data_IF_386257024915
#
_entry.id   IF_386257024915
#
_cell.length_a   1.000
_cell.length_b   1.000
_cell.length_c   1.000
_cell.angle_alpha   90.00
_cell.angle_beta   90.00
_cell.angle_gamma   90.00
#
_symmetry.space_group_name_H-M   'P 1'
#
loop_
_entity.id
_entity.type
_entity.pdbx_description
1 polymer ?
#
# COMPACT_ATOMS: atom_id res chain seq x y z
N UNK A 1 5.43 20.58 -7.42
CA UNK A 1 4.54 20.42 -5.55
C UNK A 1 4.83 21.56 -5.00
N UNK A 2 3.98 22.32 -4.26
CA UNK A 2 4.08 22.74 -3.72
C UNK A 2 5.36 22.86 -2.05
N UNK A 3 6.14 23.45 -1.70
CA UNK A 3 6.85 23.63 -0.85
C UNK A 3 5.88 23.97 0.17
N UNK A 4 6.19 22.93 1.45
CA UNK A 4 5.32 23.00 2.65
C UNK A 4 6.09 24.27 3.25
N UNK A 5 7.21 23.94 3.78
CA UNK A 5 8.28 24.83 4.47
C UNK A 5 9.45 25.40 3.81
N UNK A 6 10.10 26.17 4.03
CA UNK A 6 11.73 26.60 3.11
C UNK A 6 12.90 26.02 3.35
N UNK A 7 13.48 25.36 2.73
CA UNK A 7 14.77 24.92 2.57
C UNK A 7 15.10 23.42 3.82
N UNK A 8 16.40 22.68 2.75
CA UNK A 8 16.37 21.25 3.30
C UNK A 8 17.34 21.57 4.77
N UNK A 9 16.64 21.05 6.17
CA UNK A 9 17.48 21.01 7.23
C UNK A 9 17.37 19.92 7.98
N UNK A 10 18.58 19.14 7.77
CA UNK A 10 19.13 17.86 8.41
C UNK A 10 18.70 18.21 9.92
N UNK A 11 18.50 16.99 10.83
CA UNK A 11 17.90 17.01 11.97
C UNK A 11 19.03 17.36 13.01
N UNK A 12 19.10 19.07 13.92
CA UNK A 12 19.70 19.06 14.54
C UNK A 12 19.82 18.56 15.71
N UNK A 13 21.28 18.43 16.08
CA UNK A 13 20.97 17.72 17.51
C UNK A 13 20.87 19.36 18.98
N UNK A 14 20.87 20.51 18.39
CA UNK A 14 20.43 21.58 19.09
C UNK A 14 18.85 21.76 19.16
N UNK A 15 17.82 20.78 18.20
CA UNK A 15 16.62 21.24 18.69
C UNK A 15 15.68 20.43 19.39
N UNK A 16 14.49 20.25 19.46
CA UNK A 16 13.80 19.30 20.07
C UNK A 16 12.92 18.46 19.48
N UNK A 17 12.38 17.72 20.05
CA UNK A 17 11.79 16.70 19.42
C UNK A 17 10.69 17.13 18.41
N UNK A 18 9.66 18.24 18.48
CA UNK A 18 9.17 18.58 17.92
C UNK A 18 9.61 19.70 16.15
N UNK A 19 10.05 20.57 16.56
CA UNK A 19 11.27 21.26 15.53
C UNK A 19 11.91 20.09 15.19
N UNK A 20 12.54 19.18 15.39
CA UNK A 20 13.05 18.01 14.25
C UNK A 20 12.42 17.36 13.62
N UNK A 21 11.06 17.06 14.51
CA UNK A 21 10.01 16.16 13.63
C UNK A 21 10.00 17.13 11.94
N UNK A 22 9.32 18.34 12.42
CA UNK A 22 9.26 19.21 10.83
C UNK A 22 10.47 19.28 10.06
N UNK A 23 11.59 19.28 10.65
CA UNK A 23 13.09 19.28 10.08
C UNK A 23 12.77 17.73 9.22
N UNK A 24 12.74 16.91 9.92
CA UNK A 24 12.49 15.57 9.50
C UNK A 24 11.52 15.51 7.88
N UNK A 25 10.01 15.89 8.44
CA UNK A 25 9.17 15.99 7.30
C UNK A 25 9.64 16.76 5.92
N UNK A 26 10.20 17.65 5.98
CA UNK A 26 10.71 18.51 5.20
C UNK A 26 12.13 17.57 4.62
N UNK A 27 12.91 16.93 5.02
CA UNK A 27 13.98 16.36 4.87
C UNK A 27 13.20 14.87 3.54
N UNK A 28 12.50 14.75 4.55
CA UNK A 28 11.97 13.24 4.04
C UNK A 28 10.60 14.27 2.36
N UNK A 29 10.27 14.98 2.31
CA UNK A 29 9.32 15.40 1.51
C UNK A 29 10.48 15.91 0.12
N UNK A 30 11.44 16.67 0.28
CA UNK A 30 12.28 16.58 -0.55
C UNK A 30 13.27 15.41 -1.30
N UNK A 31 13.60 14.73 -0.02
CA UNK A 31 13.97 13.30 -0.46
C UNK A 31 13.12 12.63 -1.43
N UNK A 32 11.77 12.56 -1.34
CA UNK A 32 10.31 12.45 -1.80
C UNK A 32 10.17 12.98 -3.37
N UNK A 33 11.01 14.09 -3.52
CA UNK A 33 10.50 15.26 -4.82
C UNK A 33 11.69 14.32 -5.12
N UNK A 34 13.09 14.21 -4.93
CA UNK A 34 14.24 13.64 -5.95
C UNK A 34 13.61 12.26 -6.40
N UNK A 35 12.93 11.44 -5.60
CA UNK A 35 13.10 10.17 -6.45
C UNK A 35 11.64 10.59 -7.35
N UNK A 36 10.42 11.12 -6.92
CA UNK A 36 9.98 11.04 -7.98
C UNK A 36 10.13 11.88 -9.41
N UNK A 37 11.01 13.07 -9.15
CA UNK A 37 12.09 13.02 -10.84
C UNK A 37 12.15 12.41 -11.47
N UNK A 38 13.34 11.49 -10.93
CA UNK A 38 13.83 10.31 -11.13
C UNK A 38 13.01 9.25 -11.77
N UNK A 39 11.79 8.93 -10.98
CA UNK A 39 10.72 8.00 -11.56
C UNK A 39 9.90 8.71 -12.71
N UNK A 40 9.89 10.09 -12.47
CA UNK A 40 9.33 10.65 -14.11
C UNK A 40 10.67 10.55 -15.36
N UNK A 41 11.64 10.74 -15.14
CA UNK A 41 12.74 10.70 -15.90
C UNK A 41 13.25 9.16 -16.72
N UNK A 42 12.52 7.98 -15.96
CA UNK A 42 12.34 6.90 -17.09
C UNK A 42 11.47 6.92 -17.87
N UNK A 43 12.52 6.42 -19.36
CA UNK A 43 11.67 6.20 -20.01
C UNK A 43 11.09 5.22 -20.66
N UNK A 44 10.63 3.69 -20.06
CA UNK A 44 9.94 2.49 -19.87
C UNK A 44 9.01 2.45 -18.75
N UNK A 45 7.89 1.59 -19.09
CA UNK A 45 6.81 1.45 -17.93
C UNK A 45 7.85 0.10 -17.17
N UNK A 46 8.51 -0.32 -17.71
CA UNK A 46 9.31 -1.26 -17.08
C UNK A 46 10.39 -0.67 -16.39
N UNK A 47 11.24 -0.01 -16.30
CA UNK A 47 12.01 0.96 -16.00
C UNK A 47 11.37 1.84 -14.41
N UNK A 48 10.11 1.93 -14.67
CA UNK A 48 9.76 3.11 -13.76
C UNK A 48 8.83 1.73 -12.53
N UNK A 49 8.95 0.05 -13.07
CA UNK A 49 8.73 -0.35 -12.05
C UNK A 49 10.04 -0.96 -11.33
N UNK A 50 11.10 -1.06 -12.16
CA UNK A 50 12.04 -1.39 -11.96
C UNK A 50 12.77 -0.35 -10.69
N UNK A 51 12.56 0.79 -10.85
CA UNK A 51 12.94 1.78 -10.04
C UNK A 51 12.35 1.50 -9.03
N UNK A 52 10.69 1.63 -9.04
CA UNK A 52 10.35 1.56 -7.85
C UNK A 52 10.85 0.11 -6.84
N UNK A 53 10.91 -1.00 -7.45
CA UNK A 53 11.39 -2.16 -6.83
C UNK A 53 12.40 -1.99 -6.27
N UNK A 54 13.82 -1.27 -6.91
CA UNK A 54 15.04 -0.92 -6.05
C UNK A 54 14.51 -0.01 -4.59
N UNK A 55 13.99 1.37 -5.26
CA UNK A 55 13.09 1.85 -3.99
C UNK A 55 12.58 1.34 -2.68
N UNK A 56 11.78 0.34 -3.23
CA UNK A 56 10.81 -0.89 -2.06
C UNK A 56 12.25 -2.07 -1.52
N UNK A 57 13.23 -2.11 -2.27
CA UNK A 57 14.18 -3.17 -1.54
C UNK A 57 15.24 -2.23 -0.59
N UNK A 58 15.55 -1.15 -1.16
CA UNK A 58 16.47 -0.25 -0.13
C UNK A 58 15.96 -0.02 1.25
N UNK A 59 14.19 0.12 1.10
CA UNK A 59 13.57 0.63 2.45
C UNK A 59 13.45 -0.74 3.04
N UNK A 60 12.90 -2.06 2.28
CA UNK A 60 13.26 -3.09 3.07
C UNK A 60 14.43 -3.52 4.00
N UNK A 61 15.37 -3.24 3.26
CA UNK A 61 16.86 -3.27 4.61
C UNK A 61 16.86 -2.72 5.60
N UNK A 62 15.93 -1.71 5.91
CA UNK A 62 15.63 -1.03 6.85
C UNK A 62 14.90 -1.54 8.08
N UNK A 63 13.98 -2.37 7.62
CA UNK A 63 13.63 -3.31 8.27
C UNK A 63 13.88 -4.84 8.73
N UNK A 64 14.81 -5.25 7.30
CA UNK A 64 15.83 -6.56 8.03
C UNK A 64 16.14 -6.42 9.67
N UNK A 65 16.66 -4.85 10.02
CA UNK A 65 16.95 -4.73 11.26
C UNK A 65 15.67 -5.30 12.30
N UNK A 66 14.41 -5.30 12.55
CA UNK A 66 13.54 -5.73 12.91
C UNK A 66 13.43 -6.79 13.28
N UNK A 67 12.51 -8.12 14.50
CA UNK A 67 12.67 -9.50 14.86
C UNK A 67 12.15 -10.18 13.25
N UNK A 68 11.41 -9.81 11.99
CA UNK A 68 10.54 -10.13 11.27
C UNK A 68 10.35 -8.95 10.11
N UNK A 69 11.50 -8.87 9.33
CA UNK A 69 11.57 -7.81 8.84
C UNK A 69 10.92 -7.36 7.35
N UNK A 70 10.36 -8.92 6.66
CA UNK A 70 9.55 -8.96 5.75
C UNK A 70 8.13 -9.19 6.09
N UNK A 71 7.71 -9.74 7.09
CA UNK A 71 6.26 -9.73 7.15
C UNK A 71 6.30 -8.82 7.86
N UNK A 72 6.68 -7.71 8.72
CA UNK A 72 6.43 -5.89 9.09
C UNK A 72 6.11 -5.36 7.67
N UNK A 73 6.89 -5.60 6.91
CA UNK A 73 6.75 -4.72 5.42
C UNK A 73 5.25 -5.56 4.68
N UNK A 74 4.98 -6.53 4.57
CA UNK A 74 3.88 -7.19 4.06
C UNK A 74 2.73 -6.42 5.00
N UNK A 75 2.58 -6.18 6.79
CA UNK A 75 1.66 -5.14 7.47
C UNK A 75 1.97 -3.60 6.92
N UNK A 76 2.57 -3.34 6.69
CA UNK A 76 2.78 -1.78 5.54
C UNK A 76 2.44 -1.62 4.51
N UNK A 77 2.29 -3.29 3.63
CA UNK A 77 1.76 -2.75 2.18
C UNK A 77 0.21 -3.16 2.82
N UNK A 78 -0.48 -4.30 3.47
CA UNK A 78 -1.59 -4.60 4.31
C UNK A 78 -2.12 -3.15 4.90
N UNK A 79 -1.66 -2.33 5.52
CA UNK A 79 -2.51 -1.53 6.31
C UNK A 79 -2.03 0.00 5.09
N UNK A 80 -1.37 0.01 3.47
CA UNK A 80 -1.58 0.88 3.10
C UNK A 80 -1.76 0.80 1.59
N UNK A 81 -1.41 -0.10 0.69
CA UNK A 81 -1.52 -0.39 -0.47
C UNK A 81 -3.35 -0.82 -0.80
N UNK A 82 -2.59 -2.09 -0.08
CA UNK A 82 -4.03 -2.85 0.14
C UNK A 82 -5.96 -2.35 -0.04
N UNK A 83 -5.70 -1.35 1.70
CA UNK A 83 -6.92 -0.45 2.22
C UNK A 83 -7.13 0.49 0.79
N UNK A 84 -6.00 1.03 0.20
CA UNK A 84 -6.17 2.39 -1.09
C UNK A 84 -6.68 1.47 -2.47
N UNK A 85 -6.15 -0.11 -2.59
CA UNK A 85 -6.94 -0.43 -3.74
C UNK A 85 -8.11 -0.53 -3.65
N UNK A 86 -8.72 -1.48 -2.51
CA UNK A 86 -9.68 -1.58 -2.24
C UNK A 86 -11.18 -0.71 -2.31
N UNK A 87 -10.59 0.60 -1.61
CA UNK A 87 -11.39 2.06 -1.64
C UNK A 87 -11.77 2.26 -2.85
N UNK A 88 -10.39 2.50 -3.83
CA UNK A 88 -10.80 3.00 -5.32
C UNK A 88 -11.88 1.95 -6.31
N UNK A 89 -11.68 0.50 -5.81
CA UNK A 89 -12.55 -0.31 -6.51
C UNK A 89 -13.93 -0.44 -5.42
N UNK A 90 -14.10 -0.18 -4.44
CA UNK A 90 -15.48 0.13 -3.98
C UNK A 90 -15.79 1.20 -4.27
N UNK A 91 -15.46 2.82 -4.74
CA UNK A 91 -16.10 3.51 -5.18
C UNK A 91 -16.20 3.39 -6.15
N UNK A 92 -15.65 3.44 -7.51
CA UNK A 92 -15.93 3.08 -8.81
C UNK A 92 -16.60 2.40 -9.03
N UNK A 93 -16.98 0.96 -8.66
CA UNK A 93 -18.21 0.17 -8.53
C UNK A 93 -19.73 1.08 -7.75
N UNK A 94 -19.20 1.45 -7.05
CA UNK A 94 -20.20 2.25 -6.44
C UNK A 94 -20.70 3.07 -7.14
N UNK A 95 -20.23 3.65 -8.40
CA UNK A 95 -20.30 5.41 -8.91
C UNK A 95 -21.05 4.06 -10.29
N UNK A 96 -20.66 2.82 -10.48
CA UNK A 96 -21.44 1.79 -11.16
C UNK A 96 -22.92 1.85 -11.07
N UNK A 97 -22.87 1.41 -9.95
CA UNK A 97 -24.10 0.63 -8.87
C UNK A 97 -24.96 1.82 -9.08
N UNK A 98 -25.12 3.22 -8.93
CA UNK A 98 -25.92 4.02 -9.13
C UNK A 98 -26.58 4.60 -10.23
N UNK A 99 -25.12 4.39 -11.50
CA UNK A 99 -25.56 4.71 -12.84
C UNK A 99 -26.67 3.60 -13.63
N UNK A 100 -26.72 2.55 -12.85
CA UNK A 100 -27.23 1.30 -13.45
C UNK A 100 -28.47 1.50 -12.82
N UNK A 101 -28.32 1.79 -11.60
CA UNK A 101 -29.50 2.18 -11.11
C UNK A 101 -30.48 3.77 -11.29
N UNK A 102 -30.17 4.77 -11.50
CA UNK A 102 -30.79 5.44 -12.19
C UNK A 102 -31.36 5.29 -13.78
N UNK A 103 -30.23 4.70 -14.38
CA UNK A 103 -31.27 3.77 -15.66
C UNK A 103 -32.57 2.63 -15.66
N UNK A 104 -32.16 1.91 -14.48
CA UNK A 104 -33.36 0.82 -14.50
C UNK A 104 -34.62 2.09 -13.65
N UNK A 105 -34.74 3.29 -12.89
CA UNK A 105 -35.57 3.94 -12.39
C UNK A 105 -35.84 4.97 -13.74
N UNK A 106 -34.81 5.44 -14.35
CA UNK A 106 -35.13 6.38 -15.64
C UNK A 106 -36.68 5.25 -16.66
N UNK A 107 -36.12 3.91 -16.70
CA UNK A 107 -36.72 3.25 -18.12
C UNK A 107 -37.88 2.58 -16.79
N UNK A 108 -38.10 2.54 -15.83
CA UNK A 108 -39.28 1.96 -14.87
C UNK A 108 -40.28 3.13 -15.01
N UNK A 109 -40.20 4.28 -15.40
CA UNK A 109 -40.78 5.28 -15.21
C UNK A 109 -41.14 5.66 -16.74
N UNK A 110 -40.86 4.88 -17.57
CA UNK A 110 -41.79 5.39 -18.82
C UNK A 110 -40.65 6.35 -19.60
N UNK A 111 -39.66 6.93 -18.77
CA UNK A 111 -38.71 7.86 -19.91
C UNK A 111 -38.44 7.60 -20.89
N UNK A 112 -37.27 6.74 -20.99
CA UNK A 112 -36.59 5.57 -21.64
C UNK A 112 -37.05 3.93 -21.90
N UNK A 113 -36.62 3.54 -23.24
CA UNK A 113 -36.74 2.09 -23.32
C UNK A 113 -35.71 1.39 -23.12
N UNK A 114 -35.89 0.53 -22.80
CA UNK A 114 -34.40 -0.95 -22.56
C UNK A 114 -35.35 -1.90 -21.31
N UNK A 115 -34.13 -2.81 -20.69
CA UNK A 115 -34.36 -3.70 -19.96
C UNK A 115 -33.91 -3.51 -18.85
N UNK A 116 -34.91 -2.80 -17.72
CA UNK A 116 -35.30 -2.69 -16.51
C UNK A 116 -34.13 -3.90 -15.93
N UNK A 117 -34.37 -5.33 -16.10
CA UNK A 117 -34.19 -6.16 -15.12
C UNK A 117 -32.50 -6.53 -15.63
N UNK A 118 -31.63 -6.09 -16.52
CA UNK A 118 -30.19 -6.14 -16.78
C UNK A 118 -29.58 -5.06 -16.24
N UNK A 119 -30.32 -3.43 -15.85
CA UNK A 119 -30.00 -2.72 -15.12
C UNK A 119 -30.10 -2.70 -13.77
N UNK A 120 -31.16 -3.41 -13.76
CA UNK A 120 -31.18 -3.88 -11.82
C UNK A 120 -29.84 -4.79 -11.79
N UNK A 121 -29.86 -5.81 -12.13
CA UNK A 121 -28.58 -6.68 -11.66
C UNK A 121 -27.48 -6.27 -11.58
N UNK A 122 -26.94 -5.44 -12.70
CA UNK A 122 -25.69 -4.77 -12.99
C UNK A 122 -25.65 -3.84 -11.73
N UNK A 123 -27.09 -2.96 -11.67
CA UNK A 123 -26.80 -2.36 -10.30
C UNK A 123 -26.48 -3.15 -8.95
N UNK A 124 -26.75 -4.10 -8.72
CA UNK A 124 -26.65 -5.29 -7.38
C UNK A 124 -25.62 -5.79 -7.56
N UNK A 125 -24.97 -6.13 -8.55
CA UNK A 125 -23.67 -7.24 -8.80
C UNK A 125 -22.38 -6.31 -8.23
N UNK A 126 -22.49 -4.29 -9.04
CA UNK A 126 -21.46 -3.87 -8.90
C UNK A 126 -21.93 -3.23 -7.18
N UNK A 127 -22.67 -3.03 -6.66
CA UNK A 127 -22.57 -2.73 -5.29
C UNK A 127 -22.49 -3.74 -4.41
N UNK A 128 -22.50 -5.11 -4.39
CA UNK A 128 -21.97 -6.28 -3.55
C UNK A 128 -20.68 -5.97 -4.11
N UNK A 129 -19.95 -5.66 -5.03
CA UNK A 129 -18.50 -5.94 -5.46
C UNK A 129 -18.26 -4.31 -4.69
N UNK A 130 -18.79 -3.33 -4.80
CA UNK A 130 -18.29 -2.31 -3.93
C UNK A 130 -18.09 -2.60 -1.95
N UNK A 131 -19.07 -3.21 -1.92
CA UNK A 131 -19.28 -3.53 -0.41
C UNK A 131 -18.31 -4.45 -0.02
N UNK A 132 -18.13 -5.28 -0.67
CA UNK A 132 -16.51 -6.58 -0.16
C UNK A 132 -15.48 -5.96 -0.48
N UNK A 133 -14.86 -5.07 -1.58
CA UNK A 133 -13.77 -3.92 -1.79
C UNK A 133 -13.79 -3.74 -0.47
N UNK A 134 -14.62 -3.00 -0.07
CA UNK A 134 -15.03 -1.65 1.24
C UNK A 134 -14.52 -2.42 2.53
N UNK A 135 -15.18 -3.81 2.83
CA UNK A 135 -14.76 -4.30 3.76
C UNK A 135 -13.63 -4.69 4.06
N UNK A 136 -13.30 -5.34 2.85
CA UNK A 136 -11.94 -6.22 2.43
C UNK A 136 -10.51 -4.84 2.97
N UNK A 137 -10.77 -3.72 2.31
CA UNK A 137 -10.17 -2.88 2.56
C UNK A 137 -9.77 -2.89 4.27
N UNK A 138 -11.03 -2.60 4.99
CA UNK A 138 -10.93 -2.35 6.26
C UNK A 138 -10.34 -3.35 7.53
N UNK A 139 -10.77 -4.69 6.42
CA UNK A 139 -10.28 -5.70 7.09
C UNK A 139 -8.83 -6.02 7.45
N UNK A 140 -8.27 -5.79 6.00
CA UNK A 140 -6.59 -5.94 5.57
C UNK A 140 -5.87 -4.43 6.82
N UNK A 141 -6.44 -3.39 6.27
CA UNK A 141 -6.25 -2.51 7.89
C UNK A 141 -6.04 -2.47 8.76
N UNK A 142 -7.36 -3.48 9.26
CA UNK A 142 -7.32 -3.19 10.89
C UNK A 142 -6.48 -4.44 11.33
N UNK A 143 -6.43 -5.61 10.39
CA UNK A 143 -5.50 -7.38 10.54
C UNK A 143 -3.95 -6.20 10.82
N UNK A 144 -3.16 -5.43 10.04
CA UNK A 144 -2.21 -4.89 9.54
C UNK A 144 -1.57 -3.90 10.31
N UNK A 145 -2.52 -3.10 10.86
CA UNK A 145 -2.33 -2.14 11.59
C UNK A 145 -1.95 -2.69 13.71
N UNK A 146 -2.98 -3.74 13.57
CA UNK A 146 -2.64 -4.17 14.88
C UNK A 146 -1.25 -4.92 14.59
N UNK A 147 -0.91 -5.34 13.96
CA UNK A 147 0.19 -5.90 13.78
C UNK A 147 1.51 -5.35 13.34
N UNK A 148 1.41 -4.07 13.21
CA UNK A 148 2.73 -3.15 13.13
C UNK A 148 2.72 -2.40 14.24
N UNK A 149 1.78 -2.45 15.24
CA UNK A 149 1.97 -2.18 16.74
C UNK A 149 2.46 -3.46 17.43
N UNK A 150 1.89 -4.15 17.36
CA UNK A 150 2.34 -5.33 18.27
C UNK A 150 3.75 -6.00 18.04
N UNK A 151 4.23 -6.43 16.78
CA UNK A 151 5.32 -6.85 16.18
C UNK A 151 6.92 -6.09 16.92
N UNK A 152 6.79 -4.65 16.54
CA UNK A 152 7.69 -3.86 17.57
C UNK A 152 7.76 -4.22 19.07
N UNK A 153 6.65 -4.41 19.90
CA UNK A 153 6.56 -4.71 21.33
C UNK A 153 7.39 -5.83 21.16
N UNK A 154 6.93 -6.70 20.67
CA UNK A 154 7.12 -8.17 20.72
C UNK A 154 8.35 -8.21 21.26
N UNK A 155 8.88 -7.28 19.51
CA UNK A 155 10.79 -7.66 19.39
C UNK A 155 11.35 -6.48 20.57
N UNK A 156 10.79 -5.46 21.31
CA UNK A 156 11.27 -5.22 22.33
C UNK A 156 11.20 -5.53 23.57
N UNK A 157 10.75 -6.66 23.37
CA UNK A 157 10.44 -7.76 24.83
C UNK A 157 11.54 -8.70 24.62
N UNK A 158 11.44 -9.70 24.04
CA UNK A 158 12.27 -10.34 22.72
C UNK A 158 13.40 -10.68 22.60
N UNK A 159 13.97 -9.02 22.36
CA UNK A 159 15.19 -8.79 21.67
C UNK A 159 14.76 -9.49 19.49
N UNK A 160 15.75 -9.00 19.10
CA UNK A 160 16.07 -9.30 17.99
C UNK A 160 16.25 -10.78 17.33
N UNK A 161 15.83 -11.16 16.55
CA UNK A 161 16.26 -13.08 15.75
C UNK A 161 16.63 -12.33 14.81
N UNK A 162 17.30 -13.50 14.07
CA UNK A 162 18.10 -13.89 12.77
C UNK A 162 17.35 -13.87 11.86
N UNK A 163 17.16 -13.08 10.87
CA UNK A 163 16.56 -13.05 9.71
C UNK A 163 16.86 -14.22 8.45
N UNK A 164 18.01 -14.80 8.97
CA UNK A 164 18.43 -15.28 7.64
C UNK A 164 17.79 -17.10 7.32
N UNK A 165 16.83 -16.88 6.98
CA UNK A 165 15.48 -18.17 6.76
C UNK A 165 15.26 -17.81 5.18
N UNK A 166 15.55 -18.94 4.33
CA UNK A 166 15.48 -18.49 3.35
C UNK A 166 13.90 -18.20 2.83
N UNK A 167 12.87 -17.41 2.17
CA UNK A 167 11.44 -17.15 2.50
C UNK A 167 10.46 -17.83 1.86
N UNK A 168 11.79 -18.39 0.72
CA UNK A 168 11.32 -18.73 -0.57
C UNK A 168 12.47 -20.18 -1.07
N UNK A 169 12.13 -21.05 -0.75
CA UNK A 169 12.43 -22.37 -0.72
C UNK A 169 12.60 -22.56 -2.66
N UNK A 170 13.47 -22.45 -3.53
CA UNK A 170 13.42 -23.06 -4.58
C UNK A 170 13.97 -23.90 -4.73
N UNK A 171 14.18 -25.46 -5.86
CA UNK A 171 15.32 -26.36 -6.08
C UNK A 171 16.46 -26.19 -5.98
N UNK A 172 16.90 -24.82 -6.29
CA UNK A 172 18.02 -24.23 -6.65
C UNK A 172 18.78 -24.40 -4.93
N UNK A 173 17.76 -23.74 -4.01
CA UNK A 173 18.08 -23.68 -2.78
C UNK A 173 18.42 -25.09 -1.70
N UNK A 174 17.51 -25.79 -2.67
CA UNK A 174 17.74 -27.34 -1.63
C UNK A 174 18.81 -28.25 -2.41
N UNK A 175 19.64 -27.65 -3.38
CA UNK A 175 20.81 -28.33 -4.31
C UNK A 175 21.88 -27.93 -3.36
N UNK A 176 21.70 -26.94 -3.20
CA UNK A 176 23.33 -26.28 -2.71
C UNK A 176 23.24 -26.79 -1.45
N UNK A 177 21.95 -26.57 -0.39
CA UNK A 177 21.98 -27.03 0.50
C UNK A 177 22.79 -28.72 0.80
N UNK A 178 21.99 -29.47 -0.04
CA UNK A 178 22.82 -30.96 -0.05
C UNK A 178 24.29 -30.74 -0.40
N UNK A 179 24.57 -29.84 -0.85
CA UNK A 179 25.77 -30.09 -1.76
C UNK A 179 26.93 -29.79 -0.53
N UNK A 180 26.71 -28.98 0.43
CA UNK A 180 27.38 -28.00 1.35
C UNK A 180 27.28 -29.53 3.12
N UNK A 181 26.76 -30.44 3.02
CA UNK A 181 27.12 -31.85 3.74
C UNK A 181 27.58 -32.87 3.54
#
# INVERSE_FOLDING_TARGET
MPRFFPGHKKPDRNKNFFQNYSDHLNYLQDKYAEAWEEFKNQATFDQKLDFIGEQALERLNLFEKLRDGHDYFDEVVGATALPALGLVISIATLGMALWEGIQALVIRTGIARGSIQEHQEGAKQDLLVSGVAFLGAIASFLKSAVSLITRPVITAIRGFEEQNIDRFITDDTYANRLANF
#
